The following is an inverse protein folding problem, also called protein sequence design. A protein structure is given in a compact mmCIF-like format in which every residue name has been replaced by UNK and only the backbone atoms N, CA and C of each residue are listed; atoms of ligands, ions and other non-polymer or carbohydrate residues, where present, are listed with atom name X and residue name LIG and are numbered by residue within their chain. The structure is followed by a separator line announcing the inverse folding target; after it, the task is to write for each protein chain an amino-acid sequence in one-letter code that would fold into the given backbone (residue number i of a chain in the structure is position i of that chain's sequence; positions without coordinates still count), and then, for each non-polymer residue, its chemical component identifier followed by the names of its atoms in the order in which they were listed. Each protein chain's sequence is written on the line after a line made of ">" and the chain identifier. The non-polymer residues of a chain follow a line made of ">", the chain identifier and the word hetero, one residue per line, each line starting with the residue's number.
data_IF_565766918492
#
_entry.id   IF_565766918492
#
_cell.length_a   1.000
_cell.length_b   1.000
_cell.length_c   1.000
_cell.angle_alpha   90.00
_cell.angle_beta   90.00
_cell.angle_gamma   90.00
#
_symmetry.space_group_name_H-M   'P 1'
#
loop_
_entity.id
_entity.type
_entity.pdbx_description
1 polymer ?
#
# COMPACT_ATOMS: atom_id res chain seq x y z
N UNK A 1 -0.73 15.43 30.79
CA UNK A 1 -1.72 14.76 29.91
C UNK A 1 -3.11 15.21 30.62
N UNK A 2 -3.95 15.65 29.99
CA UNK A 2 -5.13 15.58 30.30
C UNK A 2 -6.11 14.40 30.25
N UNK A 3 -6.95 14.29 31.34
CA UNK A 3 -7.49 12.50 30.79
C UNK A 3 -8.67 13.16 29.98
N UNK A 4 -8.72 12.13 28.66
CA UNK A 4 -9.85 11.97 28.04
C UNK A 4 -11.23 12.09 28.38
N UNK A 5 -12.06 13.15 28.04
CA UNK A 5 -13.40 12.70 28.42
C UNK A 5 -13.48 11.51 28.51
N UNK A 6 -14.47 11.44 29.47
CA UNK A 6 -15.18 9.95 29.74
C UNK A 6 -16.35 9.72 28.45
N UNK A 7 -16.08 8.71 27.44
CA UNK A 7 -16.79 8.08 26.01
C UNK A 7 -18.04 8.28 26.54
N UNK A 8 -19.12 8.73 25.83
CA UNK A 8 -20.09 8.95 25.76
C UNK A 8 -21.11 7.62 25.17
N UNK A 9 -21.85 6.52 26.23
CA UNK A 9 -22.11 5.41 26.11
C UNK A 9 -23.12 5.13 24.30
N UNK A 10 -22.47 4.26 23.93
CA UNK A 10 -22.15 3.70 22.46
C UNK A 10 -23.88 3.32 22.06
N UNK A 11 -24.72 4.51 21.60
CA UNK A 11 -25.80 4.17 20.83
C UNK A 11 -26.11 3.30 19.55
N UNK A 12 -26.87 2.99 19.32
CA UNK A 12 -26.80 2.17 18.09
C UNK A 12 -26.70 3.11 16.90
N UNK A 13 -27.08 4.20 16.61
CA UNK A 13 -27.27 5.41 15.45
C UNK A 13 -25.61 5.59 15.42
N UNK A 14 -25.06 5.72 16.41
CA UNK A 14 -23.50 5.83 16.36
C UNK A 14 -22.96 4.69 15.62
N UNK A 15 -23.13 3.36 15.28
CA UNK A 15 -22.33 2.36 14.94
C UNK A 15 -22.84 2.25 12.92
N UNK A 16 -24.02 3.69 12.57
CA UNK A 16 -24.14 2.96 11.36
C UNK A 16 -22.91 3.59 10.37
N UNK A 17 -22.62 4.79 10.22
CA UNK A 17 -21.80 5.79 9.69
C UNK A 17 -20.06 5.19 9.96
N UNK A 18 -19.22 4.98 10.79
CA UNK A 18 -18.62 3.82 11.00
C UNK A 18 -18.65 2.66 10.49
N UNK A 19 -19.40 2.13 10.41
CA UNK A 19 -19.57 0.56 9.68
C UNK A 19 -19.74 0.32 8.31
N UNK A 20 -20.43 1.69 8.01
CA UNK A 20 -20.19 2.20 6.33
C UNK A 20 -19.01 2.65 5.76
N UNK A 21 -18.35 3.12 6.71
CA UNK A 21 -16.77 3.96 6.45
C UNK A 21 -15.86 2.44 6.40
N UNK A 22 -16.25 1.92 7.69
CA UNK A 22 -15.21 0.47 7.58
C UNK A 22 -15.21 -0.37 6.32
N UNK A 23 -16.30 -0.49 5.70
CA UNK A 23 -16.71 -1.11 4.52
C UNK A 23 -16.09 -0.28 3.17
N UNK A 24 -16.49 0.95 3.29
CA UNK A 24 -16.20 1.46 2.21
C UNK A 24 -14.58 1.41 2.12
N UNK A 25 -13.93 1.51 3.52
CA UNK A 25 -12.42 1.53 3.06
C UNK A 25 -12.14 -0.17 2.36
N UNK A 26 -12.49 -1.17 3.15
CA UNK A 26 -12.45 -2.35 2.42
C UNK A 26 -12.67 -2.56 0.98
N UNK A 27 -13.47 -2.12 0.58
CA UNK A 27 -14.13 -2.07 -1.10
C UNK A 27 -13.15 -1.41 -1.99
N UNK A 28 -13.12 -0.06 -1.17
CA UNK A 28 -11.66 0.94 -2.20
C UNK A 28 -10.49 0.28 -2.32
N UNK A 29 -10.06 -0.47 -1.18
CA UNK A 29 -8.76 -1.50 -1.12
C UNK A 29 -8.76 -2.59 -2.59
N UNK A 30 -10.16 -3.15 -2.32
CA UNK A 30 -10.05 -4.72 -3.26
C UNK A 30 -10.13 -3.93 -4.33
N UNK A 31 -11.12 -2.95 -4.69
CA UNK A 31 -11.85 -2.51 -6.30
C UNK A 31 -10.54 -1.67 -6.79
N UNK A 32 -9.32 -1.35 -6.11
CA UNK A 32 -8.64 0.36 -6.33
C UNK A 32 -7.04 -1.29 -6.63
N UNK A 33 -6.39 -1.70 -5.93
CA UNK A 33 -5.33 -2.22 -5.93
C UNK A 33 -5.33 -3.64 -5.72
N UNK A 34 -5.90 -4.58 -5.36
CA UNK A 34 -6.10 -6.30 -5.38
C UNK A 34 -5.80 -6.79 -6.38
N UNK A 35 -6.11 -6.29 -7.50
CA UNK A 35 -5.88 -6.54 -8.72
C UNK A 35 -4.52 -7.22 -9.02
N UNK A 36 -3.26 -6.41 -8.12
CA UNK A 36 -1.69 -6.36 -8.29
C UNK A 36 -0.99 -7.54 -7.64
N UNK A 37 -1.78 -8.21 -7.02
CA UNK A 37 -1.82 -9.51 -6.21
C UNK A 37 -1.94 -10.85 -7.02
N UNK A 38 -3.51 -10.50 -8.16
CA UNK A 38 -3.57 -11.63 -9.01
C UNK A 38 -3.03 -11.49 -10.00
N UNK A 39 -2.11 -10.30 -10.64
CA UNK A 39 -1.48 -9.74 -11.70
C UNK A 39 -0.11 -10.83 -10.89
N UNK A 40 0.58 -10.51 -10.14
CA UNK A 40 1.91 -11.17 -8.87
C UNK A 40 1.40 -12.77 -9.25
N UNK A 41 0.95 -13.23 -8.63
CA UNK A 41 0.32 -14.32 -8.73
C UNK A 41 -0.01 -15.06 -10.47
N UNK A 42 -0.05 -14.58 -10.99
CA UNK A 42 -0.38 -14.99 -12.91
C UNK A 42 1.01 -15.25 -13.14
N UNK A 43 1.84 -14.16 -12.79
CA UNK A 43 3.44 -13.72 -12.99
C UNK A 43 4.35 -15.27 -12.53
N UNK A 44 3.92 -15.48 -11.39
CA UNK A 44 4.56 -16.37 -10.62
C UNK A 44 4.39 -17.39 -11.07
N UNK A 45 3.34 -18.03 -11.56
CA UNK A 45 2.86 -19.16 -12.01
C UNK A 45 2.08 -20.01 -11.10
N UNK A 46 1.50 -19.09 -10.14
CA UNK A 46 0.73 -20.24 -9.41
C UNK A 46 -0.61 -20.41 -9.54
N UNK A 47 -1.25 -21.60 -8.90
CA UNK A 47 -2.12 -22.60 -9.01
C UNK A 47 -3.28 -21.94 -8.55
N UNK A 48 -4.32 -22.17 -8.97
CA UNK A 48 -5.78 -21.38 -7.93
C UNK A 48 -5.71 -21.59 -7.02
N UNK A 49 -5.14 -22.89 -6.35
CA UNK A 49 -5.09 -22.84 -4.93
C UNK A 49 -4.22 -22.04 -3.88
N UNK A 50 -3.03 -22.14 -4.69
CA UNK A 50 -2.06 -20.94 -3.65
C UNK A 50 -2.23 -19.58 -4.18
N UNK A 51 -3.07 -18.85 -5.12
CA UNK A 51 -3.65 -17.82 -5.90
C UNK A 51 -4.80 -17.47 -4.30
N UNK A 52 -5.84 -18.38 -4.17
CA UNK A 52 -6.66 -18.28 -3.18
C UNK A 52 -6.06 -18.29 -1.31
N UNK A 53 -5.27 -19.38 -1.41
CA UNK A 53 -4.41 -18.99 -0.07
C UNK A 53 -4.03 -17.46 0.31
N UNK A 54 -3.30 -17.19 -1.19
CA UNK A 54 -2.29 -15.86 -0.96
C UNK A 54 -3.79 -14.34 -0.42
N UNK A 55 -4.92 -14.93 -0.83
CA UNK A 55 -5.95 -13.93 -1.04
C UNK A 55 -6.27 -13.92 0.44
N UNK A 56 -6.14 -15.06 0.88
CA UNK A 56 -6.68 -15.41 2.39
C UNK A 56 -6.32 -15.16 3.47
N UNK A 57 -4.47 -15.25 2.78
CA UNK A 57 -3.50 -15.42 3.86
C UNK A 57 -3.87 -13.74 4.10
N UNK A 58 -3.84 -12.67 3.42
CA UNK A 58 -3.49 -11.25 3.11
C UNK A 58 -4.80 -10.33 4.05
N UNK A 59 -5.88 -11.30 3.07
CA UNK A 59 -7.28 -10.70 3.96
C UNK A 59 -7.77 -11.23 5.67
N UNK A 60 -7.19 -12.19 5.83
CA UNK A 60 -7.00 -12.70 7.35
C UNK A 60 -6.27 -11.64 8.03
N UNK A 61 -4.90 -11.66 8.05
CA UNK A 61 -3.93 -11.08 8.31
C UNK A 61 -4.18 -9.69 8.52
N UNK A 62 -4.62 -8.60 7.20
CA UNK A 62 -5.21 -7.81 7.44
C UNK A 62 -6.30 -7.37 8.45
N UNK A 63 -7.49 -8.05 8.36
CA UNK A 63 -8.38 -7.77 8.78
C UNK A 63 -7.82 -8.32 10.70
N UNK A 64 -7.43 -9.36 10.85
CA UNK A 64 -7.27 -9.57 12.38
C UNK A 64 -6.27 -8.42 13.07
N UNK A 65 -5.10 -7.58 12.16
CA UNK A 65 -4.33 -6.89 13.07
C UNK A 65 -4.92 -5.26 12.83
N UNK A 66 -5.99 -5.06 12.26
CA UNK A 66 -6.78 -4.32 12.13
C UNK A 66 -7.74 -4.24 13.00
N UNK A 67 -8.11 -5.50 13.27
CA UNK A 67 -9.28 -5.23 14.12
C UNK A 67 -8.59 -5.36 15.96
N UNK A 68 -7.42 -6.00 15.81
CA UNK A 68 -6.60 -6.06 17.44
C UNK A 68 -6.41 -4.53 17.17
N UNK A 69 -5.77 -3.85 16.61
CA UNK A 69 -5.26 -2.40 16.72
C UNK A 69 -6.16 -1.56 17.31
N UNK A 70 -7.13 -1.56 16.38
CA UNK A 70 -8.73 -0.18 16.50
C UNK A 70 -9.16 -0.51 17.69
N UNK A 71 -9.60 -2.35 18.16
CA UNK A 71 -9.89 -2.33 19.40
C UNK A 71 -8.69 -1.75 20.56
N UNK A 72 -7.61 -2.36 20.49
CA UNK A 72 -6.51 -2.24 21.54
C UNK A 72 -6.58 -0.34 22.08
N UNK A 73 -6.33 0.26 21.17
CA UNK A 73 -5.84 1.67 21.03
C UNK A 73 -7.15 2.78 20.93
N UNK A 74 -8.57 1.75 20.32
CA UNK A 74 -9.52 2.75 20.75
C UNK A 74 -9.23 4.32 19.49
N UNK A 75 -8.49 3.64 18.15
CA UNK A 75 -8.21 4.61 16.69
C UNK A 75 -8.51 3.79 15.94
N UNK A 76 -8.92 4.29 15.21
CA UNK A 76 -9.27 3.62 13.94
C UNK A 76 -8.48 3.67 12.74
N UNK A 77 -7.23 2.44 13.20
CA UNK A 77 -6.25 1.66 12.51
C UNK A 77 -6.60 0.52 11.77
N UNK A 78 -6.71 1.61 10.57
CA UNK A 78 -6.84 0.81 9.44
C UNK A 78 -5.56 -0.66 9.20
N UNK A 79 -5.34 -1.62 8.86
CA UNK A 79 -4.45 -2.24 8.25
C UNK A 79 -4.80 -2.39 6.83
N UNK A 80 -3.72 -2.55 5.88
CA UNK A 80 -4.16 -2.98 4.40
C UNK A 80 -2.96 -4.04 3.94
N UNK A 81 -3.02 -4.86 2.66
CA UNK A 81 -1.64 -4.99 2.05
C UNK A 81 -0.75 -3.81 1.69
N UNK A 82 0.89 -4.25 1.47
CA UNK A 82 1.51 -3.04 0.85
C UNK A 82 1.36 -3.10 -0.46
N UNK A 83 0.22 -1.55 -0.90
CA UNK A 83 -0.03 -1.89 -2.77
C UNK A 83 1.30 -1.59 -3.05
N UNK A 84 2.54 -0.79 -2.81
CA UNK A 84 3.55 -0.87 -4.06
C UNK A 84 4.16 -1.81 -3.77
N UNK A 85 4.33 -3.15 -2.66
CA UNK A 85 5.10 -4.19 -3.01
C UNK A 85 4.24 -4.87 -3.98
N UNK A 86 2.93 -4.96 -3.50
CA UNK A 86 2.47 -5.86 -4.34
C UNK A 86 2.80 -5.88 -6.33
N UNK A 87 2.73 -4.53 -6.17
CA UNK A 87 3.06 -3.63 -7.73
C UNK A 87 4.40 -4.26 -7.60
N UNK A 88 5.52 -4.29 -6.75
CA UNK A 88 6.87 -4.51 -6.98
C UNK A 88 6.65 -6.32 -6.90
N UNK A 89 5.88 -7.24 -6.42
CA UNK A 89 5.86 -8.44 -6.49
C UNK A 89 5.81 -8.73 -7.78
N UNK A 90 4.93 -8.03 -8.72
CA UNK A 90 4.48 -8.45 -10.25
C UNK A 90 5.96 -8.92 -11.25
N UNK A 91 6.92 -8.03 -10.88
CA UNK A 91 8.26 -7.67 -11.66
C UNK A 91 9.24 -8.91 -10.74
N UNK A 92 9.22 -8.93 -9.59
CA UNK A 92 10.05 -9.66 -8.67
C UNK A 92 9.59 -11.27 -9.21
N UNK A 93 8.43 -11.37 -8.74
CA UNK A 93 8.14 -13.05 -9.12
C UNK A 93 7.98 -13.83 -10.48
N UNK A 94 8.57 -12.72 -11.08
CA UNK A 94 8.55 -13.07 -12.81
C UNK A 94 9.99 -14.00 -12.57
N UNK A 95 11.08 -13.79 -11.61
CA UNK A 95 12.21 -14.05 -12.09
C UNK A 95 12.80 -15.54 -10.86
N UNK A 96 11.90 -15.19 -9.61
CA UNK A 96 12.66 -15.39 -7.91
C UNK A 96 10.88 -16.70 -8.06
N UNK A 97 11.90 -17.64 -7.80
CA UNK A 97 11.11 -18.88 -7.10
C UNK A 97 9.76 -18.60 -5.91
N UNK A 98 9.20 -19.16 -5.94
CA UNK A 98 7.87 -18.72 -5.12
C UNK A 98 8.15 -19.26 -3.78
N UNK A 99 8.95 -19.99 -3.50
CA UNK A 99 9.50 -20.69 -2.09
C UNK A 99 10.44 -19.70 -1.16
N UNK A 100 11.33 -19.45 -2.45
CA UNK A 100 12.19 -18.44 -2.33
C UNK A 100 11.83 -16.90 -1.78
N UNK A 101 10.76 -16.82 -2.57
CA UNK A 101 9.75 -15.48 -2.24
C UNK A 101 8.86 -15.31 -0.55
N UNK A 102 8.69 -16.39 -0.42
CA UNK A 102 7.85 -16.51 0.83
C UNK A 102 9.09 -16.32 2.24
N UNK A 103 10.00 -17.23 1.59
CA UNK A 103 11.68 -17.18 2.54
C UNK A 103 11.53 -15.12 2.41
N UNK A 104 11.75 -14.57 1.70
CA UNK A 104 12.11 -13.24 1.86
C UNK A 104 10.69 -12.68 2.12
N UNK A 105 9.93 -12.85 2.12
CA UNK A 105 8.33 -12.44 2.69
C UNK A 105 8.33 -12.43 4.45
N UNK A 106 9.12 -13.74 4.61
CA UNK A 106 9.21 -13.97 6.52
C UNK A 106 10.84 -13.10 6.94
N UNK A 107 11.47 -12.69 6.18
CA UNK A 107 12.96 -12.19 6.58
C UNK A 107 12.02 -10.49 6.66
N UNK A 108 11.58 -10.15 5.49
CA UNK A 108 11.00 -8.74 5.56
C UNK A 108 9.95 -8.30 6.36
N UNK A 109 9.44 -9.20 6.92
CA UNK A 109 8.38 -9.48 7.79
C UNK A 109 9.02 -9.04 9.40
N UNK A 110 10.22 -10.40 9.63
CA UNK A 110 10.85 -10.46 10.78
C UNK A 110 11.44 -8.71 11.03
N UNK A 111 12.02 -8.37 9.84
CA UNK A 111 12.60 -7.06 10.18
C UNK A 111 11.99 -5.58 10.86
N UNK A 112 10.16 -6.00 10.07
CA UNK A 112 9.67 -4.58 11.03
C UNK A 112 9.03 -5.23 12.37
N UNK A 113 9.34 -7.09 12.50
CA UNK A 113 8.67 -6.90 13.56
C UNK A 113 10.42 -6.41 14.78
N UNK A 114 11.11 -6.52 14.23
CA UNK A 114 12.81 -6.04 14.81
C UNK A 114 12.43 -4.65 14.96
N UNK A 115 12.12 -3.86 13.75
CA UNK A 115 12.45 -2.54 14.25
C UNK A 115 10.98 -1.82 15.20
N UNK A 116 9.79 -2.41 15.04
CA UNK A 116 8.30 -2.05 15.78
C UNK A 116 8.87 -2.20 17.44
N UNK A 117 9.23 -3.18 17.81
CA UNK A 117 10.00 -3.92 19.10
C UNK A 117 11.25 -3.21 19.58
N UNK A 118 12.03 -2.75 18.85
CA UNK A 118 12.93 -2.18 18.93
C UNK A 118 13.00 -0.34 19.37
N UNK A 119 11.31 -0.21 19.10
CA UNK A 119 11.69 1.39 18.88
C UNK A 119 12.39 2.25 17.45
N UNK A 120 13.25 1.37 17.11
CA UNK A 120 14.15 2.37 16.33
C UNK A 120 13.15 2.79 14.68
N UNK A 121 11.67 2.85 14.93
CA UNK A 121 11.59 3.20 13.40
C UNK A 121 11.14 4.97 13.11
N UNK A 122 11.23 5.60 13.93
CA UNK A 122 11.18 7.00 13.64
C UNK A 122 13.18 7.10 13.40
N UNK A 123 14.04 6.58 13.94
CA UNK A 123 15.24 6.78 13.76
C UNK A 123 15.61 5.78 12.07
N UNK A 124 15.19 4.96 11.87
CA UNK A 124 15.12 4.32 10.47
C UNK A 124 14.80 5.35 9.53
N UNK A 125 13.42 5.72 9.57
CA UNK A 125 12.87 6.39 8.62
C UNK A 125 13.81 7.70 8.19
N UNK A 126 14.36 8.37 9.57
CA UNK A 126 15.15 9.56 9.21
C UNK A 126 16.69 9.09 8.65
N UNK A 127 16.66 8.22 8.54
CA UNK A 127 18.33 7.63 7.14
C UNK A 127 18.16 7.42 5.61
N UNK A 128 16.98 7.13 5.59
CA UNK A 128 15.80 7.13 3.85
C UNK A 128 15.93 8.63 3.48
N UNK A 129 16.93 9.43 2.63
CA UNK A 129 16.70 10.50 1.70
C UNK A 129 14.93 10.12 1.11
N UNK A 130 14.13 10.68 1.68
CA UNK A 130 13.08 10.53 0.97
C UNK A 130 12.85 10.86 -0.59
N UNK A 131 13.84 11.49 -1.29
CA UNK A 131 13.98 11.90 -2.45
C UNK A 131 14.56 10.51 -3.41
N UNK A 132 15.16 9.32 -2.75
CA UNK A 132 15.57 8.56 -2.80
C UNK A 132 14.51 7.34 -2.93
N UNK A 133 13.74 7.15 -1.92
CA UNK A 133 12.50 6.46 -1.83
C UNK A 133 11.55 6.22 -2.95
N UNK A 134 10.83 7.87 -2.97
CA UNK A 134 10.16 8.21 -3.51
C UNK A 134 10.51 7.77 -5.38
N UNK A 135 11.67 8.08 -5.90
CA UNK A 135 12.33 7.60 -6.66
C UNK A 135 12.20 6.19 -7.05
N UNK A 136 12.82 5.92 -5.92
CA UNK A 136 12.51 3.94 -6.39
C UNK A 136 11.15 3.50 -6.52
N UNK A 137 9.99 3.90 -5.78
CA UNK A 137 8.75 3.91 -6.01
C UNK A 137 8.31 4.41 -6.78
N UNK A 138 8.63 5.61 -7.77
CA UNK A 138 8.25 5.86 -8.95
C UNK A 138 9.00 5.22 -10.32
N UNK A 139 10.02 4.60 -9.73
CA UNK A 139 10.34 3.33 -11.54
C UNK A 139 9.64 1.95 -11.50
N UNK A 140 9.59 1.66 -10.29
CA UNK A 140 8.80 0.71 -9.66
C UNK A 140 7.52 0.66 -10.49
N UNK A 141 7.02 1.63 -10.70
CA UNK A 141 5.69 2.00 -10.59
C UNK A 141 5.13 2.42 -12.01
N UNK A 142 5.93 3.08 -12.75
CA UNK A 142 5.98 3.50 -13.79
C UNK A 142 5.85 2.85 -15.00
N UNK A 143 6.36 1.42 -14.67
CA UNK A 143 5.62 0.09 -15.79
C UNK A 143 4.18 -0.50 -15.81
N UNK A 144 3.62 -0.03 -14.80
CA UNK A 144 1.93 -0.12 -14.80
C UNK A 144 1.23 1.02 -15.41
N UNK A 145 2.07 2.45 -15.19
CA UNK A 145 1.09 3.74 -16.11
C UNK A 145 1.65 3.42 -17.74
N UNK A 146 2.85 2.60 -17.62
CA UNK A 146 2.81 2.41 -19.32
C UNK A 146 2.01 1.14 -20.01
N UNK A 147 2.11 0.23 -18.78
CA UNK A 147 1.41 -0.86 -19.41
C UNK A 147 -0.31 -0.48 -19.77
N UNK A 148 -0.39 0.65 -18.79
CA UNK A 148 -1.99 1.13 -19.16
C UNK A 148 -2.56 1.53 -20.49
N UNK A 149 -1.45 2.27 -20.84
CA UNK A 149 -1.39 2.82 -21.90
C UNK A 149 -1.17 2.01 -23.03
N UNK A 150 -0.41 0.84 -23.28
CA UNK A 150 0.24 -0.68 -24.18
C UNK A 150 -1.33 -0.94 -25.03
N UNK A 151 -2.01 -1.53 -23.58
CA UNK A 151 -2.84 -2.44 -23.47
C UNK A 151 -3.99 -1.63 -24.71
N UNK A 152 -3.66 -0.31 -25.07
CA UNK A 152 -4.94 0.13 -26.22
C UNK A 152 -4.64 -0.27 -27.51
N UNK A 153 -3.07 -1.07 -27.73
CA UNK A 153 -2.70 -1.32 -28.85
C UNK A 153 -3.50 -2.94 -29.17
N UNK A 154 -3.54 -3.48 -28.54
CA UNK A 154 -4.22 -4.86 -28.08
C UNK A 154 -5.67 -5.02 -27.95
N UNK A 155 -6.70 -3.84 -27.12
CA UNK A 155 -7.81 -3.50 -27.22
C UNK A 155 -7.82 -2.04 -27.03
N UNK A 156 -7.73 -1.50 -28.21
CA UNK A 156 -8.31 0.02 -28.30
C UNK A 156 -9.77 0.68 -27.53
N UNK A 157 -10.74 -0.39 -27.64
CA UNK A 157 -11.90 -0.04 -27.35
C UNK A 157 -12.26 0.43 -26.33
N UNK A 158 -12.03 -1.13 -25.60
CA UNK A 158 -11.86 -1.38 -23.82
C UNK A 158 -11.19 -0.29 -22.94
N UNK A 159 -9.94 -0.59 -23.64
CA UNK A 159 -8.93 0.34 -23.42
C UNK A 159 -9.36 2.03 -22.89
N UNK A 160 -9.63 2.56 -24.33
CA UNK A 160 -9.99 3.93 -24.43
C UNK A 160 -11.31 4.55 -23.33
N UNK A 161 -12.48 3.30 -23.35
CA UNK A 161 -13.43 4.22 -22.98
C UNK A 161 -13.08 3.64 -21.51
N UNK A 162 -12.42 2.69 -20.76
CA UNK A 162 -12.01 2.97 -19.08
C UNK A 162 -10.85 4.37 -18.90
N UNK A 163 -10.42 4.72 -20.16
CA UNK A 163 -8.82 5.73 -19.75
C UNK A 163 -10.25 6.74 -19.56
N UNK A 164 -11.37 7.15 -20.40
CA UNK A 164 -11.80 7.89 -20.17
C UNK A 164 -12.70 8.45 -19.15
N UNK A 165 -13.31 7.22 -18.99
CA UNK A 165 -14.15 6.98 -17.71
C UNK A 165 -13.78 7.32 -16.80
N UNK A 166 -12.37 7.19 -16.35
CA UNK A 166 -11.35 7.26 -15.11
C UNK A 166 -11.11 8.86 -15.28
N UNK A 167 -10.59 9.77 -16.29
CA UNK A 167 -10.66 10.75 -15.99
C UNK A 167 -11.45 11.83 -15.61
N UNK A 168 -13.00 11.22 -16.41
CA UNK A 168 -14.19 11.52 -16.30
C UNK A 168 -14.31 11.49 -14.59
N UNK A 169 -14.34 10.29 -14.04
CA UNK A 169 -15.01 9.96 -12.72
C UNK A 169 -13.99 10.52 -11.54
N UNK A 170 -12.67 10.63 -12.32
CA UNK A 170 -11.36 11.37 -10.99
C UNK A 170 -11.87 13.29 -10.52
N UNK A 171 -12.76 13.19 -11.75
CA UNK A 171 -13.21 14.74 -11.63
C UNK A 171 -14.82 14.90 -10.83
N UNK A 172 -15.21 13.86 -11.14
CA UNK A 172 -16.61 14.37 -10.40
C UNK A 172 -16.66 13.76 -9.01
N UNK A 173 -15.87 12.66 -9.16
CA UNK A 173 -16.17 11.38 -7.91
C UNK A 173 -14.10 10.68 -7.44
N UNK A 174 -13.64 11.74 -7.56
CA UNK A 174 -12.19 11.14 -7.46
C UNK A 174 -12.21 9.83 -6.63
N UNK A 175 -12.46 9.73 -5.30
CA UNK A 175 -12.43 8.81 -4.34
C UNK A 175 -13.15 7.17 -4.57
N UNK A 176 -13.86 7.53 -6.16
CA UNK A 176 -14.36 6.39 -6.55
C UNK A 176 -14.22 5.79 -7.38
N UNK A 177 -13.38 6.81 -8.20
CA UNK A 177 -13.22 6.94 -9.66
C UNK A 177 -12.67 5.48 -10.40
N UNK A 178 -11.84 4.35 -8.95
CA UNK A 178 -11.06 3.17 -9.55
C UNK A 178 -12.33 2.22 -9.60
N UNK A 179 -12.82 2.12 -8.42
CA UNK A 179 -14.21 1.44 -8.36
C UNK A 179 -14.94 1.64 -9.23
N UNK A 180 -15.26 2.84 -10.20
CA UNK A 180 -16.40 3.39 -11.41
C UNK A 180 -15.87 2.05 -12.66
N UNK A 181 -14.37 2.43 -12.83
CA UNK A 181 -14.01 1.89 -13.61
C UNK A 181 -13.81 0.68 -13.90
N UNK A 182 -13.93 0.11 -12.82
CA UNK A 182 -14.31 -1.49 -12.37
C UNK A 182 -15.21 -1.98 -12.68
N UNK A 183 -16.20 -1.63 -12.49
CA UNK A 183 -17.92 -2.13 -12.39
C UNK A 183 -18.03 -1.75 -13.82
N UNK A 184 -17.43 -0.60 -14.50
CA UNK A 184 -17.41 -0.24 -16.01
C UNK A 184 -17.11 -1.52 -17.08
N UNK A 185 -16.02 -1.67 -16.33
CA UNK A 185 -15.42 -2.55 -17.30
C UNK A 185 -15.81 -3.68 -17.11
N UNK A 186 -15.96 -4.26 -15.76
CA UNK A 186 -16.72 -6.09 -15.52
C UNK A 186 -17.97 -5.45 -16.58
N UNK A 187 -19.37 -4.43 -16.49
CA UNK A 187 -20.38 -4.66 -17.53
C UNK A 187 -19.99 -4.89 -18.83
N UNK A 188 -19.00 -3.79 -19.08
CA UNK A 188 -18.89 -3.78 -20.67
C UNK A 188 -17.95 -5.52 -20.73
N UNK A 189 -17.51 -6.40 -20.05
CA UNK A 189 -16.64 -7.38 -20.75
C UNK A 189 -17.96 -8.50 -20.44
N UNK A 190 -18.95 -8.11 -19.39
CA UNK A 190 -19.90 -9.25 -19.52
C UNK A 190 -20.74 -9.00 -20.37
N UNK A 191 -21.42 -7.97 -21.35
CA UNK A 191 -22.20 -7.81 -22.38
C UNK A 191 -21.55 -8.02 -23.52
N UNK A 192 -20.24 -8.11 -23.83
CA UNK A 192 -19.67 -8.54 -24.81
C UNK A 192 -18.91 -10.05 -24.63
N UNK A 193 -19.43 -10.64 -23.67
CA UNK A 193 -19.33 -12.43 -23.48
C UNK A 193 -17.65 -13.04 -23.40
N UNK A 194 -17.37 -11.54 -22.85
CA UNK A 194 -15.46 -11.55 -22.92
C UNK A 194 -15.27 -12.39 -20.95
N UNK A 195 -16.31 -12.27 -20.37
CA UNK A 195 -15.97 -13.05 -18.97
C UNK A 195 -17.54 -13.98 -19.10
N UNK A 196 -17.25 -14.95 -18.53
CA UNK A 196 -17.88 -15.97 -18.01
C UNK A 196 -17.75 -16.19 -16.44
N UNK A 197 -18.69 -16.34 -15.78
CA UNK A 197 -18.79 -16.06 -14.13
C UNK A 197 -19.98 -17.25 -13.64
N UNK A 198 -20.82 -17.93 -14.87
CA UNK A 198 -21.72 -18.43 -14.53
C UNK A 198 -21.33 -19.59 -13.46
N UNK A 199 -20.42 -20.76 -13.84
CA UNK A 199 -19.68 -21.18 -13.31
C UNK A 199 -18.96 -21.12 -11.35
N UNK A 200 -19.17 -19.64 -11.32
CA UNK A 200 -18.88 -19.39 -9.24
C UNK A 200 -19.55 -19.79 -8.82
N UNK A 201 -19.36 -20.06 -7.79
CA UNK A 201 -19.95 -21.07 -6.14
C UNK A 201 -18.93 -20.14 -5.51
N UNK A 202 -20.00 -19.53 -4.19
CA UNK A 202 -19.35 -19.66 -3.19
C UNK A 202 -18.51 -20.86 -2.52
N UNK A 203 -16.93 -20.80 -2.35
CA UNK A 203 -16.29 -21.81 -1.67
C UNK A 203 -15.56 -20.73 -0.89
N UNK A 204 -15.21 -21.94 0.56
CA UNK A 204 -14.18 -21.46 1.57
C UNK A 204 -12.73 -21.80 0.72
N UNK A 205 -11.81 -20.74 1.55
CA UNK A 205 -10.78 -20.68 1.07
C UNK A 205 -10.11 -21.65 2.55
N UNK A 206 -8.67 -22.33 1.85
CA UNK A 206 -8.34 -23.27 2.00
C UNK A 206 -6.98 -23.09 2.35
N UNK A 207 -6.21 -22.77 3.17
CA UNK A 207 -5.08 -22.10 3.05
C UNK A 207 -3.79 -23.20 2.85
N UNK A 208 -2.76 -22.81 2.22
CA UNK A 208 -1.87 -23.93 1.60
C UNK A 208 -0.35 -23.45 2.36
N UNK A 209 -0.36 -24.00 2.67
CA UNK A 209 1.51 -23.93 3.35
C UNK A 209 2.52 -24.36 2.91
N UNK A 210 3.41 -23.01 1.81
CA UNK A 210 4.54 -23.06 1.21
C UNK A 210 5.31 -23.34 1.88
N UNK A 211 6.34 -24.32 1.82
CA UNK A 211 7.46 -24.37 2.66
C UNK A 211 9.01 -23.14 2.20
N UNK A 212 9.05 -22.21 3.44
CA UNK A 212 10.13 -21.06 2.87
C UNK A 212 11.07 -21.26 2.50
N UNK A 213 12.37 -21.09 1.35
CA UNK A 213 13.63 -21.11 0.98
C UNK A 213 14.23 -19.85 0.95
N UNK A 214 14.85 -19.90 1.78
CA UNK A 214 16.23 -19.03 1.99
C UNK A 214 17.31 -18.45 1.38
N UNK A 215 17.51 -17.86 -0.03
CA UNK A 215 18.67 -17.80 -0.63
C UNK A 215 19.01 -16.08 -0.43
N UNK A 216 20.33 -15.73 -0.26
CA UNK A 216 20.86 -14.95 -0.42
C UNK A 216 20.45 -13.92 -1.48
N UNK A 217 20.19 -14.44 -2.89
CA UNK A 217 19.36 -13.69 -3.88
C UNK A 217 18.05 -13.02 -3.57
N UNK A 218 17.24 -14.16 -3.05
CA UNK A 218 16.11 -13.72 -2.69
C UNK A 218 15.90 -12.05 -1.55
N UNK A 219 17.15 -12.24 -0.38
CA UNK A 219 16.90 -11.66 0.50
C UNK A 219 17.49 -10.15 0.09
N UNK A 220 18.51 -10.08 -0.81
CA UNK A 220 18.86 -8.93 -2.03
C UNK A 220 17.77 -8.28 -3.05
N UNK A 221 17.10 -9.08 -3.43
CA UNK A 221 16.48 -9.40 -4.40
C UNK A 221 15.02 -9.00 -4.77
N UNK A 222 14.59 -9.53 -3.26
CA UNK A 222 12.63 -9.38 -2.70
C UNK A 222 12.77 -8.60 -1.37
N UNK A 223 13.35 -9.08 -0.58
CA UNK A 223 13.31 -8.65 1.11
C UNK A 223 13.70 -7.62 1.25
N UNK A 224 15.12 -7.34 0.99
CA UNK A 224 15.62 -5.86 0.99
C UNK A 224 14.17 -4.46 0.26
N UNK A 225 14.10 -4.59 -1.09
CA UNK A 225 13.75 -3.76 -1.64
C UNK A 225 11.71 -4.07 -0.93
N UNK A 226 11.48 -5.01 -0.69
CA UNK A 226 10.06 -5.14 0.39
C UNK A 226 9.60 -4.61 1.45
N UNK A 227 10.99 -4.66 1.89
CA UNK A 227 10.82 -3.64 3.42
C UNK A 227 10.98 -2.43 3.43
N UNK A 228 11.94 -2.00 2.70
CA UNK A 228 11.77 -0.52 2.10
C UNK A 228 11.00 0.45 1.29
N UNK A 229 10.28 -0.52 0.75
CA UNK A 229 9.22 0.11 0.03
C UNK A 229 8.09 0.42 0.73
N UNK A 230 7.63 -0.74 1.71
CA UNK A 230 6.95 -1.10 2.82
C UNK A 230 7.22 -0.19 3.80
N UNK A 231 8.04 0.23 3.82
CA UNK A 231 8.43 1.35 5.10
C UNK A 231 7.99 2.33 4.56
N UNK A 232 8.39 3.11 3.35
CA UNK A 232 8.68 4.43 2.91
C UNK A 232 7.32 4.36 2.17
N UNK A 233 7.20 4.06 1.48
CA UNK A 233 5.43 3.99 0.41
C UNK A 233 4.01 3.64 1.63
N UNK A 234 3.63 2.89 2.65
CA UNK A 234 2.96 2.41 3.33
C UNK A 234 3.44 3.47 4.69
N UNK A 235 3.86 2.64 5.13
CA UNK A 235 4.07 3.06 7.06
C UNK A 235 4.49 4.70 7.33
N UNK A 236 4.59 5.22 6.51
CA UNK A 236 4.88 6.41 6.42
C UNK A 236 4.10 7.31 6.32
N UNK A 237 3.00 7.40 5.05
CA UNK A 237 2.24 7.92 4.58
C UNK A 237 1.00 7.55 5.59
N UNK A 238 0.40 6.32 5.96
CA UNK A 238 -0.06 5.79 6.66
C UNK A 238 -0.48 6.67 8.08
N UNK A 239 1.36 6.80 8.91
CA UNK A 239 0.97 7.43 10.08
C UNK A 239 1.08 8.69 10.29
N UNK A 240 1.27 9.34 8.88
CA UNK A 240 1.04 10.43 8.54
C UNK A 240 -0.41 11.41 8.71
N UNK A 241 -1.39 10.32 8.22
CA UNK A 241 -2.88 10.48 7.89
C UNK A 241 -3.26 10.20 9.45
N UNK A 242 -2.92 9.34 10.39
CA UNK A 242 -3.43 8.88 11.61
C UNK A 242 -3.11 10.10 12.51
N UNK A 243 -1.71 10.84 12.17
CA UNK A 243 -1.77 11.40 13.34
C UNK A 243 -2.29 13.10 12.91
N UNK A 244 -2.20 12.97 11.34
CA UNK A 244 -2.72 14.65 11.17
C UNK A 244 -4.34 14.66 11.45
N UNK A 245 -4.92 13.41 11.70
CA UNK A 245 -6.72 13.39 12.21
C UNK A 245 -6.64 13.47 13.58
N UNK A 246 -5.54 14.07 14.51
CA UNK A 246 -5.31 14.00 15.50
C UNK A 246 -5.24 12.59 16.70
N UNK A 247 -5.13 11.36 15.72
CA UNK A 247 -4.85 10.27 16.63
C UNK A 247 -3.34 9.88 17.52
N UNK A 248 -3.19 9.49 18.41
CA UNK A 248 -1.82 9.36 19.02
C UNK A 248 -0.59 8.45 19.13
N UNK A 249 -1.79 6.69 18.50
CA UNK A 249 -0.79 5.53 18.62
C UNK A 249 0.63 6.30 17.74
N UNK A 250 1.49 5.13 18.68
CA UNK A 250 3.31 5.15 18.06
C UNK A 250 3.09 4.55 17.03
N UNK A 251 3.59 4.55 16.21
CA UNK A 251 4.26 3.95 15.03
C UNK A 251 4.50 2.14 15.71
N UNK A 252 5.32 2.40 16.95
CA UNK A 252 6.34 1.04 17.36
C UNK A 252 5.16 -0.43 16.99
N UNK A 253 4.11 0.11 17.66
CA UNK A 253 3.39 -1.25 18.24
C UNK A 253 2.41 -1.57 16.87
N UNK A 254 2.23 -0.80 16.13
CA UNK A 254 1.24 -1.04 14.39
C UNK A 254 2.57 -1.56 14.08
N UNK A 255 3.53 -1.26 13.88
CA UNK A 255 4.60 -1.78 12.92
C UNK A 255 4.69 -3.16 13.85
N UNK A 256 5.22 -3.53 15.17
CA UNK A 256 5.02 -4.86 15.41
C UNK A 256 3.97 -5.97 15.52
N UNK A 257 2.63 -5.21 15.53
CA UNK A 257 1.68 -5.89 15.32
C UNK A 257 1.19 -6.53 13.77
N UNK A 258 1.53 -5.82 12.86
CA UNK A 258 1.43 -5.94 11.25
C UNK A 258 2.49 -6.49 10.83
N UNK A 259 4.03 -6.46 11.32
CA UNK A 259 4.99 -6.95 11.17
C UNK A 259 4.72 -8.39 11.66
N UNK A 260 4.38 -8.91 12.60
CA UNK A 260 3.95 -10.61 13.18
C UNK A 260 3.19 -11.44 12.21
N UNK A 261 1.73 -10.15 12.05
CA UNK A 261 1.25 -10.92 11.67
C UNK A 261 0.99 -11.01 10.02
N UNK A 262 2.49 -10.27 9.43
CA UNK A 262 3.02 -10.71 8.21
C UNK A 262 3.78 -12.08 8.15
N UNK A 263 4.67 -11.89 9.38
CA UNK A 263 5.93 -13.22 9.43
C UNK A 263 4.80 -14.56 9.51
N UNK A 264 3.53 -14.56 10.57
CA UNK A 264 2.56 -15.24 10.77
C UNK A 264 1.85 -15.90 9.33
N UNK A 265 1.66 -15.29 8.62
CA UNK A 265 1.09 -15.43 7.22
C UNK A 265 1.49 -15.50 6.14
N UNK A 266 2.83 -15.10 5.91
CA UNK A 266 3.68 -15.30 4.63
C UNK A 266 3.99 -16.71 4.33
N UNK A 267 3.94 -17.95 4.92
CA UNK A 267 3.75 -18.91 4.79
C UNK A 267 2.88 -19.46 3.57
N UNK A 268 1.52 -19.03 3.97
CA UNK A 268 0.40 -19.11 3.19
C UNK A 268 0.09 -18.02 2.03
N UNK A 269 1.45 -17.26 1.77
CA UNK A 269 1.51 -16.36 0.73
C UNK A 269 1.38 -15.12 0.72
N UNK A 270 0.96 -14.58 2.24
CA UNK A 270 1.18 -13.61 2.33
C UNK A 270 2.25 -12.67 2.25
N UNK A 271 2.15 -11.26 1.68
CA UNK A 271 3.54 -10.19 1.27
C UNK A 271 3.17 -9.64 2.78
N UNK A 272 3.92 -8.09 2.36
CA UNK A 272 3.49 -7.32 3.72
C UNK A 272 2.36 -6.83 3.78
N UNK A 273 1.85 -6.86 5.35
CA UNK A 273 0.89 -6.16 5.69
C UNK A 273 1.44 -4.73 6.65
N UNK A 274 0.26 -3.31 6.37
CA UNK A 274 0.98 -1.85 7.14
C UNK A 274 -0.31 -1.45 7.64
N UNK A 275 -0.03 -0.57 8.22
CA UNK A 275 -1.13 0.63 8.35
C UNK A 275 -1.79 1.16 6.96
N UNK A 276 -2.42 1.39 6.34
CA UNK A 276 -2.90 1.96 5.34
C UNK A 276 -2.82 3.57 4.95
N UNK A 277 -2.95 4.49 4.01
CA UNK A 277 -2.53 5.59 3.81
C UNK A 277 -4.29 5.95 3.38
N UNK A 278 -4.15 5.34 2.03
CA UNK A 278 -5.27 6.23 1.59
C UNK A 278 -7.34 5.71 2.36
N UNK A 279 -6.80 4.56 2.68
CA UNK A 279 -8.25 4.18 3.11
C UNK A 279 -8.74 4.20 4.75
N UNK A 280 -7.38 4.69 5.64
CA UNK A 280 -7.07 5.10 6.31
C UNK A 280 -7.66 6.49 6.53
N UNK A 281 -7.86 7.28 5.70
CA UNK A 281 -8.34 8.82 5.50
C UNK A 281 -10.28 8.52 5.83
N UNK A 282 -10.44 7.89 5.27
CA UNK A 282 -12.31 7.07 5.04
C UNK A 282 -12.83 7.28 6.38
N UNK A 283 -11.51 6.16 7.62
CA UNK A 283 -11.94 5.45 8.71
C UNK A 283 -12.22 6.92 9.81
N UNK A 284 -10.64 7.78 9.55
CA UNK A 284 -9.99 8.70 10.59
C UNK A 284 -10.77 10.27 10.45
N UNK A 285 -11.52 10.39 9.01
CA UNK A 285 -12.19 11.67 9.05
C UNK A 285 -13.16 11.44 9.83
N UNK A 286 -13.93 12.85 9.54
CA UNK A 286 -15.26 13.22 10.09
C UNK A 286 -16.44 12.22 9.45
N UNK A 287 -16.56 11.76 8.32
CA UNK A 287 -17.23 10.95 7.54
C UNK A 287 -17.30 9.91 8.31
N UNK A 288 -16.37 9.42 9.19
CA UNK A 288 -16.86 8.03 9.73
C UNK A 288 -17.34 7.99 10.92
N UNK A 289 -17.22 9.48 11.56
CA UNK A 289 -17.90 9.87 13.06
C UNK A 289 -18.02 11.09 13.39
N UNK A 290 -18.94 11.97 13.68
CA UNK A 290 -18.36 13.65 13.95
C UNK A 290 -17.60 12.84 15.29
N UNK A 291 -18.25 12.27 16.33
CA UNK A 291 -16.79 12.18 17.71
C UNK A 291 -15.67 11.57 16.99
N UNK A 292 -14.46 11.83 17.32
CA UNK A 292 -13.29 10.88 17.05
C UNK A 292 -13.46 9.91 18.14
N UNK A 293 -13.61 9.86 18.99
CA UNK A 293 -13.68 8.93 20.13
C UNK A 293 -14.05 7.63 19.86
N UNK A 294 -15.31 7.57 18.44
CA UNK A 294 -16.05 6.54 18.17
C UNK A 294 -15.95 6.27 16.85
N UNK A 295 -14.92 6.64 16.62
CA UNK A 295 -14.18 6.34 15.09
C UNK A 295 -13.57 4.73 14.65
N UNK A 296 -12.99 4.63 15.99
CA UNK A 296 -12.33 3.51 16.06
C UNK A 296 -13.18 2.04 15.76
N UNK A 297 -14.53 2.62 15.80
CA UNK A 297 -15.97 1.60 15.28
C UNK A 297 -15.06 1.12 14.10
N UNK A 298 -14.80 2.19 13.02
CA UNK A 298 -14.80 2.16 11.67
C UNK A 298 -13.64 1.09 11.31
N UNK A 299 -12.88 0.82 12.01
CA UNK A 299 -11.50 -0.15 12.03
C UNK A 299 -11.82 -1.23 12.48
N UNK A 300 -12.90 -1.71 13.34
CA UNK A 300 -13.05 -2.70 13.92
C UNK A 300 -14.00 -3.61 12.66
N UNK A 301 -15.14 -2.73 12.30
CA UNK A 301 -15.99 -2.79 11.13
C UNK A 301 -15.51 -3.62 9.73
N UNK A 302 -14.21 -2.76 9.17
CA UNK A 302 -13.25 -2.70 8.33
C UNK A 302 -12.42 -4.66 8.30
N UNK A 303 -11.87 -4.69 9.60
CA UNK A 303 -11.39 -5.52 10.16
C UNK A 303 -12.15 -6.75 9.94
N UNK A 304 -13.57 -6.71 10.24
CA UNK A 304 -14.14 -8.05 10.16
C UNK A 304 -14.96 -8.07 8.75
N UNK A 305 -15.04 -7.04 7.70
CA UNK A 305 -15.32 -7.25 6.36
C UNK A 305 -13.90 -8.03 6.07
N UNK A 306 -12.90 -7.41 6.11
CA UNK A 306 -12.02 -8.19 5.30
C UNK A 306 -12.00 -9.70 6.04
N UNK A 307 -11.97 -10.03 6.90
CA UNK A 307 -11.75 -11.60 7.65
C UNK A 307 -13.52 -12.36 6.77
N UNK A 308 -13.93 -11.54 6.83
CA UNK A 308 -15.29 -11.95 5.67
C UNK A 308 -15.17 -11.91 4.26
N UNK A 309 -14.10 -10.89 3.49
CA UNK A 309 -13.56 -11.15 2.31
C UNK A 309 -12.62 -12.49 2.64
N UNK A 310 -12.14 -12.53 3.03
CA UNK A 310 -10.60 -14.01 2.98
C UNK A 310 -11.53 -15.40 3.24
N UNK A 311 -12.75 -15.35 3.98
CA UNK A 311 -13.15 -16.51 3.84
C UNK A 311 -13.60 -16.81 2.84
N UNK A 312 -13.64 -16.11 1.80
CA UNK A 312 -14.73 -16.54 0.39
C UNK A 312 -13.48 -16.16 -0.77
N UNK A 313 -11.84 -16.33 -0.15
CA UNK A 313 -10.78 -15.82 -1.13
C UNK A 313 -10.73 -16.33 -2.19
N UNK A 314 -11.19 -17.96 -2.45
CA UNK A 314 -11.57 -18.90 -3.77
C UNK A 314 -12.27 -18.48 -5.02
N UNK A 315 -13.80 -17.87 -4.23
CA UNK A 315 -14.38 -16.93 -4.97
C UNK A 315 -13.90 -15.75 -5.95
N UNK A 316 -13.48 -15.20 -4.99
CA UNK A 316 -12.54 -13.70 -5.50
C UNK A 316 -11.45 -13.99 -6.19
N UNK A 317 -10.50 -15.13 -5.83
CA UNK A 317 -9.91 -15.35 -6.93
C UNK A 317 -10.14 -15.80 -8.57
N UNK A 318 -11.10 -16.61 -8.20
CA UNK A 318 -12.12 -17.20 -9.58
C UNK A 318 -12.19 -15.94 -10.22
N UNK A 319 -12.81 -14.74 -9.90
CA UNK A 319 -13.41 -14.10 -10.77
C UNK A 319 -12.33 -12.84 -11.23
N UNK A 320 -11.39 -12.72 -10.31
CA UNK A 320 -9.78 -12.13 -11.32
C UNK A 320 -9.27 -12.84 -12.24
N UNK A 321 -9.61 -14.08 -12.22
CA UNK A 321 -8.55 -14.56 -13.27
C UNK A 321 -9.27 -15.12 -14.11
N UNK A 322 -10.77 -14.93 -14.26
CA UNK A 322 -11.63 -14.48 -15.53
C UNK A 322 -11.29 -13.19 -16.18
N UNK A 323 -10.52 -12.49 -15.59
CA UNK A 323 -10.24 -11.27 -16.19
C UNK A 323 -9.70 -11.40 -17.29
N UNK A 324 -9.57 -10.32 -18.90
CA UNK A 324 -9.02 -10.16 -19.75
C UNK A 324 -7.63 -9.47 -19.60
N UNK A 325 -6.71 -10.11 -20.09
CA UNK A 325 -4.90 -9.62 -19.10
C UNK A 325 -4.75 -8.02 -19.59
N UNK A 326 -5.47 -7.16 -20.88
CA UNK A 326 -5.61 -6.10 -21.18
C UNK A 326 -6.52 -5.10 -20.10
N UNK A 327 -7.42 -5.92 -19.49
CA UNK A 327 -8.41 -5.17 -18.88
C UNK A 327 -7.76 -5.01 -16.86
N UNK A 328 -7.06 -5.74 -16.92
CA UNK A 328 -5.98 -6.33 -15.75
C UNK A 328 -5.11 -5.00 -15.72
N UNK A 329 -4.26 -4.96 -17.03
CA UNK A 329 -3.04 -3.86 -17.26
C UNK A 329 -3.73 -2.80 -17.07
N UNK A 330 -4.78 -1.91 -17.55
CA UNK A 330 -5.38 -1.13 -17.59
C UNK A 330 -5.85 -0.66 -15.76
N UNK A 331 -6.58 -1.81 -15.67
CA UNK A 331 -7.14 -1.22 -14.36
C UNK A 331 -5.84 -0.54 -13.28
N UNK A 332 -5.08 -1.83 -13.20
CA UNK A 332 -3.75 -1.52 -12.03
C UNK A 332 -3.25 -0.32 -12.21
N UNK A 333 -2.81 0.01 -13.79
CA UNK A 333 -2.24 1.34 -14.29
C UNK A 333 -2.72 2.55 -13.97
N UNK A 334 -3.84 2.79 -14.43
CA UNK A 334 -5.15 3.52 -13.96
C UNK A 334 -5.16 4.01 -12.40
N UNK A 335 -5.12 2.68 -11.88
CA UNK A 335 -5.35 2.65 -10.34
C UNK A 335 -4.07 3.45 -9.30
N UNK A 336 -3.11 3.05 -9.61
CA UNK A 336 -1.69 3.45 -9.55
C UNK A 336 -1.39 5.01 -10.00
N UNK A 337 -1.89 5.80 -10.92
CA UNK A 337 -1.80 6.97 -11.33
C UNK A 337 -1.43 8.08 -10.32
N UNK A 338 -2.44 8.29 -9.06
CA UNK A 338 -1.79 9.25 -8.22
C UNK A 338 -1.13 8.69 -7.73
N UNK A 339 -0.50 7.44 -7.07
CA UNK A 339 1.04 7.28 -6.14
C UNK A 339 1.78 7.37 -7.13
N UNK A 340 1.92 7.13 -8.77
CA UNK A 340 3.05 7.70 -9.92
C UNK A 340 3.63 8.94 -9.59
N UNK A 341 2.26 9.75 -9.76
CA UNK A 341 2.47 11.15 -9.54
C UNK A 341 2.67 11.76 -8.04
N UNK A 342 2.72 11.26 -7.39
CA UNK A 342 3.09 11.69 -5.98
C UNK A 342 4.82 11.26 -5.65
N UNK A 343 4.72 9.77 -6.30
CA UNK A 343 6.34 9.78 -5.83
C UNK A 343 7.25 10.68 -6.62
N UNK A 344 7.08 10.85 -8.00
CA UNK A 344 7.58 11.64 -9.22
C UNK A 344 7.81 12.71 -8.45
N UNK A 345 6.74 13.72 -7.60
CA UNK A 345 6.86 14.91 -6.96
C UNK A 345 7.72 14.71 -6.04
N UNK A 346 7.32 13.57 -5.00
CA UNK A 346 8.67 13.75 -4.05
C UNK A 346 10.33 13.28 -4.53
N UNK A 347 10.30 12.51 -5.48
CA UNK A 347 11.39 12.35 -6.31
C UNK A 347 12.48 13.46 -6.29
N UNK A 348 11.68 14.39 -6.50
CA UNK A 348 12.13 16.09 -6.98
C UNK A 348 11.80 16.97 -6.19
N UNK A 349 11.55 16.70 -5.17
CA UNK A 349 11.12 17.76 -4.12
C UNK A 349 11.90 18.54 -2.97
N UNK A 350 13.53 17.93 -2.63
CA UNK A 350 14.22 17.96 -2.53
C UNK A 350 15.32 18.61 -3.35
N UNK A 351 16.26 19.50 -3.93
CA UNK A 351 17.17 20.17 -4.38
C UNK A 351 18.36 19.10 -4.26
N UNK A 352 18.77 19.12 -3.31
CA UNK A 352 20.03 17.83 -2.51
C UNK A 352 19.71 16.67 -3.13
N UNK A 353 18.46 15.80 -3.09
CA UNK A 353 18.62 14.98 -3.21
C UNK A 353 17.69 14.65 -4.35
N UNK A 354 17.65 15.47 -5.74
CA UNK A 354 16.95 15.37 -7.03
C UNK A 354 17.68 14.46 -7.95
N UNK A 355 19.09 14.90 -7.75
CA UNK A 355 19.84 14.45 -8.89
C UNK A 355 20.05 12.78 -8.65
N UNK A 356 20.36 12.59 -7.25
CA UNK A 356 20.87 11.05 -7.17
C UNK A 356 18.89 10.24 -7.16
N UNK A 357 18.08 10.86 -6.55
CA UNK A 357 16.74 10.60 -7.10
C UNK A 357 16.45 10.23 -8.42
N UNK A 358 16.54 10.93 -8.90
CA UNK A 358 16.01 10.59 -10.70
C UNK A 358 17.31 9.30 -11.15
N UNK A 359 18.53 9.62 -10.58
CA UNK A 359 19.33 8.11 -10.85
C UNK A 359 18.24 7.05 -10.30
N UNK A 360 17.92 6.91 -8.95
CA UNK A 360 17.70 6.26 -8.60
C UNK A 360 16.31 5.38 -9.40
N UNK A 361 15.28 6.58 -9.80
CA UNK A 361 14.02 6.58 -10.43
C UNK A 361 14.34 5.74 -12.07
N UNK A 362 15.22 6.28 -12.58
CA UNK A 362 15.51 5.35 -14.02
C UNK A 362 16.04 4.40 -14.00
N UNK A 363 17.44 4.24 -12.49
CA UNK A 363 18.15 2.32 -12.88
C UNK A 363 16.30 1.72 -12.41
N UNK A 364 15.76 2.15 -11.45
CA UNK A 364 14.80 1.10 -11.00
C UNK A 364 13.73 1.01 -12.19
N UNK A 365 12.95 1.57 -12.78
CA UNK A 365 11.97 1.73 -13.95
C UNK A 365 12.98 1.00 -15.32
N UNK A 366 14.38 1.39 -15.11
CA UNK A 366 15.12 0.35 -16.23
C UNK A 366 14.55 -1.30 -15.99
N UNK A 367 14.28 -1.58 -14.98
CA UNK A 367 14.27 -3.24 -14.52
C UNK A 367 15.13 -4.10 -14.89
N UNK A 368 16.78 -3.35 -14.79
CA UNK A 368 17.58 -4.30 -15.15
C UNK A 368 17.90 -5.48 -14.12
N UNK A 369 18.45 -6.74 -14.42
CA UNK A 369 18.80 -7.52 -13.60
C UNK A 369 20.23 -7.61 -13.74
N UNK A 370 20.96 -7.59 -12.74
CA UNK A 370 22.30 -7.40 -12.68
C UNK A 370 23.08 -8.50 -11.51
N UNK A 371 23.34 -9.93 -12.22
CA UNK A 371 24.10 -11.13 -11.02
C UNK A 371 23.33 -11.51 -10.32
N UNK A 372 21.74 -12.18 -11.30
CA UNK A 372 21.05 -12.12 -10.71
C UNK A 372 19.87 -11.85 -10.15
N UNK A 373 19.87 -10.03 -9.21
CA UNK A 373 19.64 -9.63 -8.23
C UNK A 373 18.88 -8.43 -9.44
N UNK A 374 17.43 -8.26 -8.78
CA UNK A 374 16.61 -7.30 -9.18
C UNK A 374 16.76 -5.85 -9.13
N UNK A 375 16.08 -4.97 -10.87
CA UNK A 375 16.15 -3.43 -10.86
C UNK A 375 16.42 -2.92 -9.61
N UNK A 376 14.88 -2.87 -8.70
CA UNK A 376 14.37 -2.43 -7.46
C UNK A 376 16.04 -2.16 -6.63
N UNK A 377 16.62 -3.54 -6.09
CA UNK A 377 17.99 -3.53 -5.82
C UNK A 377 18.86 -2.20 -5.91
N UNK A 378 19.22 -2.61 -7.25
CA UNK A 378 20.13 -1.70 -7.66
C UNK A 378 20.11 -0.36 -7.98
N UNK A 379 18.72 0.30 -8.48
CA UNK A 379 18.17 1.97 -8.39
C UNK A 379 18.62 1.90 -6.89
N UNK A 380 18.27 1.20 -6.19
CA UNK A 380 18.45 1.73 -4.43
C UNK A 380 19.96 1.86 -4.42
N UNK A 381 20.76 1.08 -4.50
CA UNK A 381 21.97 0.78 -4.48
C UNK A 381 23.05 1.65 -5.51
N UNK A 382 22.72 2.47 -6.34
CA UNK A 382 23.32 3.21 -7.39
C UNK A 382 22.73 4.85 -6.79
N UNK A 383 21.20 4.60 -6.28
CA UNK A 383 20.97 5.74 -5.85
C UNK A 383 21.72 6.15 -4.81
N UNK A 384 21.20 5.81 -3.77
CA UNK A 384 22.41 5.85 -2.85
C UNK A 384 23.57 5.95 -2.89
N UNK A 385 24.20 5.90 -4.01
CA UNK A 385 25.96 5.79 -3.94
C UNK A 385 25.93 6.76 -4.91
N UNK A 386 24.88 7.64 -5.41
CA UNK A 386 24.77 9.05 -6.56
C UNK A 386 24.32 9.92 -5.18
N UNK A 387 23.67 9.22 -4.39
CA UNK A 387 23.40 10.60 -3.05
C UNK A 387 24.71 10.76 -2.59
N UNK A 388 25.73 9.66 -1.64
CA UNK A 388 26.77 10.01 -0.92
C UNK A 388 27.68 10.82 -1.71
N UNK A 389 28.26 10.21 -2.95
CA UNK A 389 28.72 11.08 -3.96
C UNK A 389 28.59 12.49 -4.16
N UNK A 390 27.64 12.93 -4.41
CA UNK A 390 26.74 14.33 -4.59
C UNK A 390 26.84 15.31 -3.88
N UNK A 391 25.96 14.66 -2.66
CA UNK A 391 26.41 15.20 -0.90
C UNK A 391 27.23 15.09 0.53
N UNK A 392 27.98 14.58 -0.39
CA UNK A 392 30.09 14.32 0.28
C UNK A 392 29.24 13.21 1.67
N UNK A 393 28.14 13.03 1.90
CA UNK A 393 27.94 12.01 3.32
C UNK A 393 26.51 11.72 3.62
N UNK A 394 26.08 11.33 4.24
CA UNK A 394 24.18 10.85 4.62
C UNK A 394 24.04 12.34 5.31
N UNK A 395 22.51 12.58 5.41
CA UNK A 395 21.73 13.31 5.80
C UNK A 395 22.25 13.67 7.19
N UNK A 396 22.68 14.81 7.23
CA UNK A 396 23.34 15.42 9.14
C UNK A 396 21.75 16.07 8.59
N UNK A 397 21.74 16.07 10.15
CA UNK A 397 20.42 16.69 10.94
C UNK A 397 20.38 18.28 10.77
N UNK A 398 19.97 18.57 9.47
CA UNK A 398 19.81 19.76 9.91
C UNK A 398 18.83 20.42 11.25
N UNK A 399 19.48 21.29 11.99
CA UNK A 399 19.12 22.08 12.91
C UNK A 399 17.67 22.46 12.28
N UNK A 400 16.91 22.27 12.49
CA UNK A 400 15.61 23.09 12.06
C UNK A 400 15.68 24.55 12.73
N UNK A 401 16.53 25.18 12.07
CA UNK A 401 16.22 26.96 12.43
C UNK A 401 15.10 26.99 12.80
N UNK A 402 14.68 27.04 13.85
CA UNK A 402 13.66 27.59 14.08
C UNK A 402 12.96 29.33 13.57
N UNK A 403 12.55 29.02 12.62
CA UNK A 403 12.04 30.21 11.80
C UNK A 403 11.43 31.15 13.25
N UNK A 404 12.53 32.45 13.50
CA UNK A 404 12.32 33.54 13.83
C UNK A 404 11.30 33.98 13.79
N UNK A 405 10.08 34.02 14.32
CA UNK A 405 8.59 34.79 14.13
C UNK A 405 8.90 36.13 14.52
N UNK A 406 8.86 37.05 13.05
CA UNK A 406 9.09 38.05 12.70
C UNK A 406 8.43 39.01 14.05
N UNK A 407 9.27 39.54 15.43
CA UNK A 407 8.34 40.52 16.35
C UNK A 407 7.77 41.50 15.73
N UNK A 408 6.10 41.14 16.03
CA UNK A 408 5.52 42.24 15.81
C UNK A 408 6.46 43.32 16.51
N UNK A 409 6.97 44.81 15.76
CA UNK A 409 6.94 46.32 16.33
C UNK A 409 5.80 46.64 17.54
N UNK A 410 6.28 46.58 18.50
CA UNK A 410 5.35 47.49 19.80
C UNK A 410 4.72 48.68 19.14
N UNK A 411 3.58 48.97 19.40
CA UNK A 411 3.04 50.51 18.70
C UNK A 411 3.96 51.39 19.42
N UNK A 412 4.10 51.93 18.63
CA UNK A 412 4.47 53.26 19.34
C UNK A 412 3.25 54.27 20.26
N UNK A 413 3.55 54.36 21.54
CA UNK A 413 2.75 54.97 22.60
C UNK A 413 3.01 56.98 22.37
N UNK A 414 1.68 57.12 22.05
CA UNK A 414 1.71 58.79 21.26
C UNK A 414 1.39 59.45 22.93
N UNK A 415 2.41 59.88 23.04
CA UNK A 415 2.33 61.16 24.40
C UNK A 415 1.54 62.05 24.11
N UNK A 416 0.43 62.77 24.75
CA UNK A 416 0.09 63.69 25.37
C UNK A 416 -1.10 63.44 26.36
#
# INVERSE_FOLDING_TARGET
>A
MSPRPPSSPIRFSDLTHPVVAGLISVIVNYGGTFILVFQAAKVAGLSPALTASWVWSVSIGVGLTGLFLSWRYREPIITAWSTPAAAFLVTALATTPYAEAIGAYMISAAAFVVLGVSGCFERVIRLIPSGIASGLLAGILLQFGIGAFSSASIDPLLVGLLIMAYVILKRLCARYAVIGILVLGLALLLTQGRVDLSGLSLQFAVPVFTMPEFSLNALLSVALPLFLITLTGQYMPGMLVLRNDGFKTSANPIVTVTGLGSLIMAPFGSHAFNIAAITAAIATGREAHEDPSKRWIAGIAAGCFYVLVGVFGVTLAAVFMAFPATFIATLAGLALLGTIGTSLAGAVADPASREAALITFLASAANIKLLGIGGAFWGLVIGLFAYLILNGGFPHRAERTESKTPTVPEPLKHST
#
